data_IF_233523442353
#
_entry.id   IF_233523442353
#
_cell.length_a   1.000
_cell.length_b   1.000
_cell.length_c   1.000
_cell.angle_alpha   90.00
_cell.angle_beta   90.00
_cell.angle_gamma   90.00
#
_symmetry.space_group_name_H-M   'P 1'
#
loop_
_entity.id
_entity.type
_entity.pdbx_description
1 polymer ?
#
# COMPACT_ATOMS: atom_id res chain seq x y z
N UNK A 1 8.27 -10.35 -12.98
CA UNK A 1 6.59 -10.43 -12.85
C UNK A 1 6.66 -9.23 -13.50
N UNK A 2 5.43 -8.77 -14.57
CA UNK A 2 4.73 -8.13 -15.13
C UNK A 2 4.43 -7.21 -14.06
N UNK A 3 4.33 -5.64 -14.62
CA UNK A 3 3.23 -4.86 -13.24
C UNK A 3 2.28 -5.29 -13.14
N UNK A 4 1.25 -5.03 -12.60
CA UNK A 4 -0.05 -4.90 -12.67
C UNK A 4 -0.37 -3.38 -12.87
N UNK A 5 0.36 -2.89 -12.40
CA UNK A 5 0.19 -0.98 -12.47
C UNK A 5 0.64 -0.24 -13.79
N UNK A 6 -0.01 0.64 -14.21
CA UNK A 6 0.94 1.17 -15.04
C UNK A 6 1.53 2.59 -14.33
N UNK A 7 2.58 3.50 -14.97
CA UNK A 7 3.21 4.19 -13.91
C UNK A 7 2.44 5.73 -13.41
N UNK A 8 1.25 5.61 -14.31
CA UNK A 8 0.39 6.51 -13.48
C UNK A 8 -0.23 6.25 -12.41
N UNK A 9 -0.56 4.92 -12.06
CA UNK A 9 -1.72 4.31 -11.50
C UNK A 9 -0.77 4.06 -10.35
N UNK A 10 0.79 3.64 -10.32
CA UNK A 10 1.81 3.63 -9.22
C UNK A 10 2.08 5.09 -8.57
N UNK A 11 1.82 5.73 -9.50
CA UNK A 11 2.32 7.21 -8.63
C UNK A 11 1.06 7.80 -8.17
N UNK A 12 -0.37 7.46 -8.30
CA UNK A 12 -1.44 8.13 -7.68
C UNK A 12 -1.65 6.89 -6.57
N UNK A 13 -1.61 5.80 -6.62
CA UNK A 13 -1.09 4.91 -5.38
C UNK A 13 -0.31 5.49 -4.31
N UNK A 14 0.81 5.41 -4.71
CA UNK A 14 1.92 6.37 -3.74
C UNK A 14 0.94 7.27 -2.94
N UNK A 15 0.99 8.11 -3.40
CA UNK A 15 0.25 9.27 -3.56
C UNK A 15 -0.88 9.39 -1.93
N UNK A 16 -1.67 8.41 -2.62
CA UNK A 16 -2.85 8.13 -1.97
C UNK A 16 -2.34 7.01 -0.68
N UNK A 17 -1.56 6.17 -0.54
CA UNK A 17 -1.21 5.92 0.27
C UNK A 17 -0.36 6.85 1.43
N UNK A 18 0.70 7.47 0.84
CA UNK A 18 1.19 8.32 1.85
C UNK A 18 0.13 9.35 2.47
N UNK A 19 -1.07 9.85 1.87
CA UNK A 19 -2.07 10.36 2.21
C UNK A 19 -2.89 10.21 3.33
N UNK A 20 -2.79 9.12 3.43
CA UNK A 20 -3.84 8.04 4.03
C UNK A 20 -2.89 7.01 5.69
N UNK A 21 -1.73 6.91 5.02
CA UNK A 21 -1.00 6.67 6.14
C UNK A 21 0.59 7.51 5.63
N UNK A 22 0.42 8.09 6.52
CA UNK A 22 1.56 9.25 6.61
C UNK A 22 2.74 8.38 6.69
N UNK A 23 4.25 8.86 6.14
CA UNK A 23 5.61 8.26 6.47
C UNK A 23 5.51 6.71 5.49
N UNK A 24 3.96 6.10 4.88
CA UNK A 24 4.15 5.20 4.39
C UNK A 24 4.87 4.93 2.93
N UNK A 25 5.14 5.84 2.50
CA UNK A 25 5.92 5.94 0.99
C UNK A 25 7.44 5.46 1.13
N UNK A 26 8.31 5.47 2.65
CA UNK A 26 9.43 5.00 2.92
C UNK A 26 9.35 3.56 2.63
N UNK A 27 8.45 2.84 2.77
CA UNK A 27 8.45 1.21 3.05
C UNK A 27 8.12 1.08 1.68
N UNK A 28 7.83 1.57 0.44
CA UNK A 28 6.92 1.30 -0.97
C UNK A 28 5.82 0.52 -1.00
N UNK A 29 5.12 0.97 -0.27
CA UNK A 29 3.61 0.45 -0.32
C UNK A 29 3.21 -0.30 -1.79
N UNK A 30 3.37 0.70 -2.83
CA UNK A 30 3.24 0.43 -4.09
C UNK A 30 3.66 -1.25 -4.59
N UNK A 31 4.95 -1.64 -3.85
CA UNK A 31 5.34 -3.04 -4.62
C UNK A 31 4.30 -4.10 -3.82
N UNK A 32 4.19 -3.71 -2.32
CA UNK A 32 3.56 -4.60 -1.78
C UNK A 32 2.14 -4.98 -2.63
N UNK A 33 1.01 -3.82 -2.97
CA UNK A 33 0.01 -4.04 -3.21
C UNK A 33 -0.04 -4.36 -4.78
N UNK A 34 0.76 -4.29 -5.66
CA UNK A 34 1.38 -4.97 -7.05
C UNK A 34 1.90 -6.54 -6.96
N UNK A 35 2.49 -6.58 -5.84
CA UNK A 35 2.65 -8.05 -5.71
C UNK A 35 1.46 -8.63 -5.62
N UNK A 36 0.80 -8.18 -4.54
CA UNK A 36 -0.92 -8.46 -3.85
C UNK A 36 -1.65 -8.98 -5.19
N UNK A 37 -2.32 -7.31 -5.78
CA UNK A 37 -2.32 -7.83 -6.92
C UNK A 37 -2.55 -8.53 -8.18
N UNK A 38 -1.06 -9.80 -7.86
CA UNK A 38 -0.82 -11.05 -8.80
C UNK A 38 -1.11 -12.05 -8.38
N UNK A 39 -1.62 -11.94 -7.24
CA UNK A 39 -2.26 -13.51 -6.65
C UNK A 39 -4.24 -13.70 -6.90
N UNK A 40 -4.33 -12.11 -7.30
CA UNK A 40 -5.54 -11.55 -7.56
C UNK A 40 -6.29 -12.28 -8.68
N UNK A 41 -7.63 -12.39 -8.99
CA UNK A 41 -8.53 -12.39 -9.97
C UNK A 41 -8.46 -11.56 -10.67
N UNK A 42 -8.94 -11.74 -11.84
CA UNK A 42 -9.09 -10.45 -12.80
C UNK A 42 -10.38 -9.17 -12.37
N UNK A 43 -11.20 -9.46 -11.71
CA UNK A 43 -11.94 -8.60 -11.54
C UNK A 43 -11.51 -7.66 -10.17
N UNK A 44 -11.07 -8.73 -9.34
CA UNK A 44 -10.53 -8.14 -8.10
C UNK A 44 -9.53 -7.12 -8.20
N UNK A 45 -8.47 -7.40 -9.29
CA UNK A 45 -7.54 -6.64 -9.87
C UNK A 45 -8.09 -5.50 -10.53
N UNK A 46 -9.47 -5.72 -10.94
CA UNK A 46 -9.81 -4.02 -12.03
C UNK A 46 -10.83 -3.42 -10.92
N UNK A 47 -11.01 -3.72 -9.71
CA UNK A 47 -11.96 -3.49 -9.00
C UNK A 47 -10.39 -2.17 -8.14
N UNK A 48 -9.40 -2.69 -7.96
CA UNK A 48 -8.62 -1.93 -7.09
C UNK A 48 -8.25 -0.85 -8.36
N UNK A 49 -7.96 -1.02 -9.54
CA UNK A 49 -7.70 0.16 -10.73
C UNK A 49 -8.92 1.29 -10.96
N UNK A 50 -10.15 0.81 -11.05
CA UNK A 50 -10.59 1.23 -11.32
C UNK A 50 -11.09 2.67 -9.35
N UNK A 51 -10.72 1.84 -8.32
CA UNK A 51 -10.93 2.58 -6.90
C UNK A 51 -9.54 3.64 -6.95
N UNK A 52 -8.35 2.83 -7.60
CA UNK A 52 -7.41 4.20 -7.93
C UNK A 52 -8.29 5.17 -8.54
N UNK A 53 -8.57 4.68 -10.00
CA UNK A 53 -8.94 5.83 -11.02
C UNK A 53 -10.07 6.86 -10.18
N UNK A 54 -11.09 6.29 -9.45
CA UNK A 54 -12.26 6.72 -9.05
C UNK A 54 -11.70 8.03 -8.01
N UNK A 55 -10.18 8.33 -7.74
CA UNK A 55 -9.99 9.01 -6.71
C UNK A 55 -8.44 9.95 -7.34
N UNK A 56 -8.37 9.68 -8.88
CA UNK A 56 -7.27 10.29 -9.20
C UNK A 56 -7.31 11.90 -9.21
N UNK A 57 -8.77 12.33 -9.44
CA UNK A 57 -9.06 14.02 -8.97
C UNK A 57 -8.39 14.47 -7.87
N UNK A 58 -8.98 13.65 -6.95
CA UNK A 58 -8.84 13.97 -5.25
C UNK A 58 -7.46 13.69 -4.83
N UNK A 59 -6.58 12.94 -5.35
CA UNK A 59 -5.41 12.08 -5.05
C UNK A 59 -4.19 13.86 -4.70
N UNK A 60 -3.98 14.64 -5.51
CA UNK A 60 -3.43 16.01 -6.11
C UNK A 60 -3.68 16.94 -5.02
N UNK A 61 -4.92 17.15 -4.26
CA UNK A 61 -5.50 17.54 -2.77
C UNK A 61 -4.91 16.97 -1.36
N UNK A 62 -4.42 15.99 -1.46
CA UNK A 62 -4.18 15.51 0.04
C UNK A 62 -5.26 15.28 0.72
N UNK A 63 -5.52 15.17 2.36
CA UNK A 63 -5.92 14.53 3.01
C UNK A 63 -7.47 16.06 2.66
N UNK A 64 -7.56 17.38 2.61
CA UNK A 64 -8.49 17.76 2.46
C UNK A 64 -9.59 17.44 1.14
N UNK A 65 -8.82 17.03 0.25
CA UNK A 65 -9.51 16.69 -0.95
C UNK A 65 -10.39 15.54 -1.08
N UNK A 66 -9.15 14.64 -0.15
CA UNK A 66 -10.21 13.21 0.29
C UNK A 66 -11.13 13.02 1.41
N UNK A 67 -11.52 13.93 2.08
CA UNK A 67 -12.23 14.13 2.84
C UNK A 67 -13.56 13.60 2.55
N UNK A 68 -13.81 14.04 1.26
CA UNK A 68 -15.33 13.88 0.63
C UNK A 68 -15.79 12.81 0.00
N UNK A 69 -14.44 11.80 0.08
CA UNK A 69 -14.36 10.47 -0.10
C UNK A 69 -14.16 9.48 0.85
N UNK A 70 -14.16 10.05 2.09
CA UNK A 70 -13.93 8.99 3.22
C UNK A 70 -14.94 7.43 3.49
N UNK A 71 -15.71 7.82 2.69
CA UNK A 71 -16.73 6.62 2.97
C UNK A 71 -17.36 6.09 1.58
N UNK A 72 -16.66 6.48 0.63
CA UNK A 72 -16.83 5.55 -0.43
C UNK A 72 -16.06 4.40 -0.65
N UNK A 73 -16.72 3.72 -1.20
CA UNK A 73 -16.17 1.80 -1.19
C UNK A 73 -14.78 2.42 -1.84
N UNK A 74 -14.03 3.29 -2.93
CA UNK A 74 -13.17 3.19 -3.65
C UNK A 74 -12.32 3.82 -2.33
N UNK A 75 -12.15 4.46 -1.33
CA UNK A 75 -11.37 5.14 -0.74
C UNK A 75 -11.35 3.73 0.13
N UNK A 76 -12.65 3.54 0.80
CA UNK A 76 -11.96 2.51 2.02
C UNK A 76 -11.00 1.13 1.54
N UNK A 77 -11.32 0.69 0.28
CA UNK A 77 -10.56 -0.37 -0.74
C UNK A 77 -9.03 0.71 -0.38
N UNK A 78 -8.72 1.45 -1.09
CA UNK A 78 -7.38 1.84 -0.72
C UNK A 78 -6.97 1.94 0.70
N UNK A 79 -7.27 2.87 1.42
CA UNK A 79 -7.37 2.92 2.78
C UNK A 79 -7.20 1.54 3.33
N UNK A 80 -7.83 0.26 3.02
CA UNK A 80 -7.84 -0.69 3.52
C UNK A 80 -6.10 -1.49 3.24
N UNK A 81 -5.57 -1.58 1.74
CA UNK A 81 -4.57 -1.96 1.00
C UNK A 81 -3.68 -1.35 1.72
N UNK A 82 -3.57 0.07 2.15
CA UNK A 82 -2.44 1.15 2.38
C UNK A 82 -1.92 0.68 3.69
N UNK A 83 -3.24 0.71 4.93
CA UNK A 83 -3.18 0.38 6.40
C UNK A 83 -2.04 -1.02 6.27
N UNK A 84 -2.68 -1.77 5.23
CA UNK A 84 -2.11 -3.61 4.95
C UNK A 84 -0.29 -3.35 4.92
N UNK A 85 -0.26 -2.59 3.84
CA UNK A 85 0.95 -2.54 3.19
C UNK A 85 1.94 -1.90 4.44
N UNK A 86 1.47 -0.88 5.35
CA UNK A 86 2.19 -0.37 6.13
C UNK A 86 2.42 -1.14 7.45
N UNK A 87 1.30 -1.25 8.12
CA UNK A 87 1.45 -2.11 9.02
C UNK A 87 1.35 -3.83 9.49
N UNK A 88 1.38 -4.42 8.17
CA UNK A 88 1.66 -5.73 8.32
C UNK A 88 3.27 -5.67 8.42
N UNK A 89 4.06 -4.59 8.80
CA UNK A 89 5.44 -4.75 8.74
C UNK A 89 6.26 -4.92 7.66
N UNK A 90 5.59 -4.80 6.19
CA UNK A 90 6.28 -4.77 5.10
C UNK A 90 7.52 -3.77 4.95
N UNK A 91 8.64 -3.91 4.37
CA UNK A 91 9.49 -3.36 3.99
C UNK A 91 10.48 -4.02 2.85
N UNK A 92 9.94 -2.50 1.64
CA UNK A 92 10.30 -3.33 0.00
C UNK A 92 11.93 -3.54 -0.09
N UNK A 93 12.31 -4.44 -0.84
CA UNK A 93 13.74 -4.85 -0.86
C UNK A 93 14.62 -3.27 -1.14
N UNK A 94 15.18 -2.79 -0.63
CA UNK A 94 16.48 -1.42 -0.68
C UNK A 94 15.30 0.07 -0.60
N UNK A 95 14.46 -0.58 -0.20
CA UNK A 95 13.65 0.69 0.50
C UNK A 95 14.17 1.14 1.74
N UNK A 96 13.92 2.71 2.15
CA UNK A 96 14.67 3.33 2.93
C UNK A 96 14.76 3.00 4.41
N UNK A 97 13.39 2.42 4.28
CA UNK A 97 12.72 2.77 6.38
C UNK A 97 13.10 3.55 6.91
N UNK A 98 12.82 3.23 8.06
CA UNK A 98 12.26 1.72 8.75
C UNK A 98 10.87 1.51 8.43
N UNK A 99 10.93 0.16 9.02
CA UNK A 99 9.68 -0.89 8.87
C UNK A 99 8.38 0.23 9.99
N UNK A 100 7.23 -0.19 9.67
CA UNK A 100 5.90 0.68 10.56
C UNK A 100 6.21 -0.21 11.97
N UNK A 101 6.58 -0.91 12.77
CA UNK A 101 7.11 -1.82 13.69
C UNK A 101 8.26 -1.03 14.65
N UNK A 102 9.26 -0.94 13.62
CA UNK A 102 10.47 -0.18 14.11
C UNK A 102 9.65 1.46 14.60
N UNK A 103 9.47 2.20 13.85
CA UNK A 103 8.86 3.30 13.69
C UNK A 103 7.86 3.65 15.28
N UNK A 104 6.59 2.58 15.45
CA UNK A 104 5.97 2.40 16.50
C UNK A 104 6.16 2.08 17.63
N UNK A 105 7.73 1.44 17.60
CA UNK A 105 8.18 0.48 18.43
C UNK A 105 7.48 -0.51 19.51
N UNK A 106 7.19 -0.92 18.24
CA UNK A 106 6.44 -2.40 18.38
C UNK A 106 7.33 -3.85 18.94
N UNK A 107 7.73 -3.76 20.16
CA UNK A 107 9.22 -5.11 20.14
C UNK A 107 8.34 -6.07 21.13
N UNK A 108 7.14 -6.45 20.70
CA UNK A 108 6.65 -7.38 21.57
C UNK A 108 7.37 -8.66 21.00
N UNK A 109 8.25 -9.17 22.43
CA UNK A 109 9.12 -10.69 21.68
C UNK A 109 8.42 -11.51 20.77
N UNK A 110 7.32 -11.88 20.56
CA UNK A 110 6.71 -12.57 19.21
C UNK A 110 6.88 -12.07 17.94
N UNK A 111 6.33 -10.84 17.86
CA UNK A 111 6.31 -9.73 16.80
C UNK A 111 8.14 -9.73 16.16
N UNK A 112 8.91 -10.06 17.18
CA UNK A 112 10.49 -9.70 16.58
C UNK A 112 11.10 -11.12 16.50
N UNK A 113 10.40 -12.09 16.57
CA UNK A 113 10.78 -13.31 16.78
C UNK A 113 9.97 -13.95 15.03
N UNK A 114 9.24 -13.70 14.48
CA UNK A 114 8.68 -14.14 13.62
C UNK A 114 9.96 -13.44 12.47
N UNK A 115 10.57 -13.94 11.27
CA UNK A 115 10.72 -13.83 10.12
C UNK A 115 9.79 -13.34 9.14
N UNK A 116 9.57 -12.06 8.57
CA UNK A 116 9.08 -11.42 8.07
C UNK A 116 9.25 -11.43 6.85
N UNK A 117 9.11 -12.95 6.34
CA UNK A 117 9.27 -12.99 4.87
C UNK A 117 7.93 -12.81 3.88
N UNK A 118 8.21 -12.20 2.68
CA UNK A 118 7.24 -12.15 1.55
C UNK A 118 7.50 -12.79 0.68
N UNK A 119 8.05 -13.75 0.45
CA UNK A 119 8.50 -14.55 -0.70
C UNK A 119 7.14 -15.15 -1.18
N UNK A 120 6.04 -15.21 -0.30
CA UNK A 120 4.34 -15.92 -0.78
C UNK A 120 3.94 -15.03 -1.61
N UNK A 121 4.03 -13.49 -1.94
CA UNK A 121 4.03 -12.52 -2.43
C UNK A 121 5.17 -12.69 -4.00
N UNK A 122 6.07 -13.07 -3.97
CA UNK A 122 7.19 -13.13 -5.10
C UNK A 122 8.20 -12.08 -4.75
N UNK A 123 8.36 -11.64 -3.48
CA UNK A 123 9.12 -10.11 -3.24
C UNK A 123 10.04 -11.17 -2.35
N UNK A 124 11.13 -10.98 -2.49
CA UNK A 124 12.81 -11.40 -1.83
C UNK A 124 12.70 -10.35 -0.90
N UNK A 125 12.64 -11.34 0.53
CA UNK A 125 12.64 -10.47 1.67
C UNK A 125 14.14 -10.20 2.02
#
# INVERSE_FOLDING_TARGET
MASNLDERRAALLESLCETIVPGSSRVQPVVYIDALMSHMTAPERDAITTSIDALADAAPGGAEALRAHAFTPAFLQIRALAIEAYYSDFLAPGAPGPSAYHEIDFNSPLAMRINKDWSYLGVAG
#
